data_IF_002125986981
#
_entry.id   IF_002125986981
#
_cell.length_a   1.000
_cell.length_b   1.000
_cell.length_c   1.000
_cell.angle_alpha   90.00
_cell.angle_beta   90.00
_cell.angle_gamma   90.00
#
_symmetry.space_group_name_H-M   'P 1'
#
loop_
_entity.id
_entity.type
_entity.pdbx_description
1 polymer ?
#
# COMPACT_ATOMS: atom_id res chain seq x y z
N UNK A 1 -2.07 7.37 14.30
CA UNK A 1 -1.31 7.13 12.82
C UNK A 1 -1.43 5.83 12.59
N UNK A 2 -1.87 5.06 11.56
CA UNK A 2 -1.87 3.92 11.70
C UNK A 2 -0.98 3.17 11.57
N UNK A 3 -0.30 1.99 11.98
CA UNK A 3 0.54 0.81 12.64
C UNK A 3 0.79 0.28 11.35
N UNK A 4 2.09 0.44 11.06
CA UNK A 4 2.53 -0.20 9.74
C UNK A 4 3.65 -1.56 10.16
N UNK A 5 3.40 -2.14 9.03
CA UNK A 5 4.87 -3.36 9.25
C UNK A 5 5.46 -3.84 7.88
N UNK A 6 6.29 -3.86 7.60
CA UNK A 6 7.44 -3.78 6.55
C UNK A 6 8.06 -5.17 6.61
N UNK A 7 8.50 -6.38 5.33
CA UNK A 7 8.66 -7.32 5.33
C UNK A 7 9.42 -7.71 3.85
N UNK A 8 10.33 -7.73 3.74
CA UNK A 8 11.08 -8.34 2.74
C UNK A 8 10.78 -9.25 2.58
N UNK A 9 10.14 -9.98 1.56
CA UNK A 9 9.67 -11.20 1.01
C UNK A 9 11.00 -11.52 0.00
N UNK A 10 10.92 -12.97 -0.48
CA UNK A 10 11.38 -13.67 -1.83
C UNK A 10 11.63 -12.85 -3.10
N UNK A 11 12.53 -13.09 -3.74
CA UNK A 11 12.54 -12.42 -5.24
C UNK A 11 12.54 -11.13 -5.38
N UNK A 12 12.71 -10.33 -4.50
CA UNK A 12 12.37 -8.48 -4.53
C UNK A 12 10.98 -8.12 -4.18
N UNK A 13 10.11 -8.81 -3.58
CA UNK A 13 8.58 -8.36 -3.21
C UNK A 13 8.82 -7.57 -1.69
N UNK A 14 8.36 -6.70 -1.80
CA UNK A 14 7.87 -6.00 -0.58
C UNK A 14 6.81 -6.31 0.24
N UNK A 15 6.28 -7.07 1.27
CA UNK A 15 5.44 -6.65 1.99
C UNK A 15 5.07 -5.71 2.95
N UNK A 16 4.22 -4.66 2.61
CA UNK A 16 3.81 -3.33 3.11
C UNK A 16 2.44 -3.70 4.06
N UNK A 17 2.11 -3.93 5.34
CA UNK A 17 0.81 -3.91 5.75
C UNK A 17 0.54 -3.16 6.69
N UNK A 18 -0.28 -2.21 6.26
CA UNK A 18 -0.62 -0.57 7.20
C UNK A 18 -2.26 -1.29 7.60
N UNK A 19 -2.18 -1.41 9.63
CA UNK A 19 -3.73 -1.73 10.01
C UNK A 19 -4.09 -0.49 10.04
N UNK A 20 -5.66 0.00 9.99
CA UNK A 20 -6.64 0.70 9.42
C UNK A 20 -7.92 0.25 10.44
N UNK A 21 -7.82 0.41 11.36
CA UNK A 21 -8.72 0.36 12.69
C UNK A 21 -10.35 0.72 11.97
N UNK A 22 -10.72 -0.03 12.16
CA UNK A 22 -12.40 -0.51 11.81
C UNK A 22 -12.86 -0.43 10.10
N UNK A 23 -11.94 -0.20 9.51
CA UNK A 23 -11.52 -0.60 8.14
C UNK A 23 -12.65 -1.82 7.69
N UNK A 24 -13.48 -1.52 6.83
CA UNK A 24 -14.06 -2.59 6.40
C UNK A 24 -14.29 -3.32 4.71
N UNK A 25 -13.41 -4.05 4.95
CA UNK A 25 -13.75 -4.26 3.25
C UNK A 25 -14.66 -5.02 2.71
N UNK A 26 -15.31 -4.43 1.09
CA UNK A 26 -16.31 -4.70 0.48
C UNK A 26 -15.86 -6.70 0.55
N UNK A 27 -17.28 -6.80 0.74
CA UNK A 27 -17.22 -8.42 0.22
C UNK A 27 -17.12 -9.00 -1.13
N UNK A 28 -16.65 -9.60 -1.59
CA UNK A 28 -16.94 -10.19 -3.33
C UNK A 28 -17.92 -11.38 -3.13
N UNK A 29 -18.77 -11.30 -4.12
CA UNK A 29 -19.54 -12.50 -3.92
C UNK A 29 -18.82 -13.77 -4.27
N UNK A 30 -17.69 -13.88 -4.55
CA UNK A 30 -17.12 -15.01 -5.07
C UNK A 30 -16.06 -15.77 -3.51
N UNK A 31 -16.28 -15.06 -2.84
CA UNK A 31 -15.67 -16.14 -1.42
C UNK A 31 -16.37 -16.52 -0.45
N UNK A 32 -16.36 -17.58 -0.12
CA UNK A 32 -17.05 -18.20 0.91
C UNK A 32 -16.09 -18.22 2.37
N UNK A 33 -14.88 -17.55 1.89
CA UNK A 33 -14.18 -17.28 3.43
C UNK A 33 -13.66 -16.13 3.36
N UNK A 34 -13.34 -15.82 4.18
CA UNK A 34 -13.21 -14.30 4.35
C UNK A 34 -13.77 -12.70 3.52
N UNK A 35 -14.00 -11.85 4.07
CA UNK A 35 -14.31 -10.44 3.64
C UNK A 35 -13.07 -9.81 3.25
N UNK A 36 -12.50 -9.57 1.86
CA UNK A 36 -12.07 -8.63 1.31
C UNK A 36 -11.69 -8.50 -0.44
N UNK A 37 -10.79 -7.42 -0.64
CA UNK A 37 -10.82 -7.28 -2.21
C UNK A 37 -9.38 -6.97 -2.31
N UNK A 38 -8.80 -7.98 -3.79
CA UNK A 38 -7.79 -7.70 -4.13
C UNK A 38 -7.42 -7.00 -5.57
N UNK A 39 -6.72 -6.61 -5.81
CA UNK A 39 -6.26 -6.37 -7.78
C UNK A 39 -5.02 -5.50 -7.58
N UNK A 40 -4.84 -4.56 -8.88
CA UNK A 40 -3.54 -4.45 -9.10
C UNK A 40 -3.63 -2.96 -9.31
N UNK A 41 -2.13 -2.45 -8.99
CA UNK A 41 -2.35 -1.06 -9.42
C UNK A 41 -2.62 -0.85 -10.96
N UNK A 42 -3.14 0.29 -10.94
CA UNK A 42 -3.55 0.85 -12.69
C UNK A 42 -2.23 2.43 -12.81
N UNK A 43 -1.50 2.16 -14.21
CA UNK A 43 -1.17 3.62 -14.66
C UNK A 43 -1.94 4.25 -13.99
N UNK A 44 -1.48 5.64 -13.47
CA UNK A 44 -2.14 6.61 -13.45
C UNK A 44 -2.08 7.65 -14.34
N UNK A 45 -2.84 8.03 -15.78
CA UNK A 45 -2.83 9.27 -16.61
C UNK A 45 -2.41 10.45 -16.42
N UNK A 46 -3.19 11.06 -14.85
CA UNK A 46 -2.94 11.92 -14.13
C UNK A 46 -1.66 12.88 -13.92
N UNK A 47 -0.74 11.58 -13.09
CA UNK A 47 0.34 11.36 -12.27
C UNK A 47 1.39 11.48 -12.68
N UNK A 48 1.91 11.25 -13.98
CA UNK A 48 3.40 11.35 -14.81
C UNK A 48 3.85 10.16 -15.27
N UNK A 49 4.76 10.17 -15.99
CA UNK A 49 5.20 8.92 -16.22
C UNK A 49 5.64 7.59 -15.37
N UNK A 50 5.67 6.23 -15.34
CA UNK A 50 5.88 5.42 -14.36
C UNK A 50 5.06 4.95 -13.02
N UNK A 51 4.15 6.13 -12.61
CA UNK A 51 2.87 6.33 -11.35
C UNK A 51 1.72 5.21 -11.68
N UNK A 52 1.53 4.77 -10.86
CA UNK A 52 0.41 3.93 -10.67
C UNK A 52 -0.80 4.03 -9.22
N UNK A 53 -2.25 3.56 -9.60
CA UNK A 53 -2.98 3.68 -8.73
C UNK A 53 -4.04 2.69 -8.25
N UNK A 54 -4.69 2.65 -7.38
CA UNK A 54 -6.29 2.37 -7.29
C UNK A 54 -7.18 2.92 -6.40
N UNK A 55 -8.19 3.21 -6.59
CA UNK A 55 -9.03 3.23 -5.47
C UNK A 55 -9.73 2.25 -5.12
N UNK A 56 -10.35 1.88 -3.95
CA UNK A 56 -11.36 0.51 -3.67
C UNK A 56 -11.90 1.12 -2.63
N UNK A 57 -13.55 0.89 -2.78
CA UNK A 57 -14.78 1.30 -2.40
C UNK A 57 -14.69 0.59 -1.13
N UNK A 58 -14.98 0.87 -0.20
CA UNK A 58 -15.05 -0.04 1.28
C UNK A 58 -16.52 -0.66 1.87
N UNK A 59 -17.14 -1.50 2.93
CA UNK A 59 -18.70 -1.25 2.88
C UNK A 59 -18.79 0.06 4.08
N UNK A 60 -17.72 0.64 4.30
CA UNK A 60 -17.68 2.21 5.21
C UNK A 60 -17.03 2.92 5.05
N UNK A 61 -16.63 3.39 3.58
CA UNK A 61 -15.85 4.45 3.16
C UNK A 61 -15.28 4.31 1.97
N UNK A 62 -13.94 4.33 1.64
CA UNK A 62 -13.14 4.09 0.68
C UNK A 62 -11.67 4.35 1.02
N UNK A 63 -10.74 3.77 0.35
CA UNK A 63 -8.97 3.70 0.18
C UNK A 63 -8.75 3.81 -0.84
N UNK A 64 -7.68 4.86 -1.16
CA UNK A 64 -6.95 5.24 -2.31
C UNK A 64 -5.55 5.12 -2.00
N UNK A 65 -4.82 4.65 -3.22
CA UNK A 65 -3.44 4.48 -3.01
C UNK A 65 -2.59 4.85 -3.85
N UNK A 66 -1.67 5.47 -3.79
CA UNK A 66 -1.13 6.30 -4.85
C UNK A 66 0.78 5.32 -4.77
N UNK A 67 1.11 4.89 -5.97
CA UNK A 67 2.35 4.70 -5.76
C UNK A 67 2.95 5.71 -7.39
N UNK A 68 4.33 5.97 -6.39
CA UNK A 68 5.29 6.62 -7.32
C UNK A 68 6.35 5.71 -7.63
N UNK A 69 7.67 5.91 -8.23
CA UNK A 69 8.66 4.83 -8.46
C UNK A 69 9.49 4.53 -6.99
N UNK A 70 9.54 6.13 -6.23
CA UNK A 70 10.62 6.37 -4.91
C UNK A 70 9.20 6.22 -3.87
N UNK A 71 8.24 6.68 -4.03
CA UNK A 71 7.11 7.41 -2.91
C UNK A 71 6.02 6.26 -3.16
N UNK A 72 5.03 6.66 -1.69
CA UNK A 72 3.67 5.65 -1.15
C UNK A 72 2.94 7.07 -0.61
N UNK A 73 1.72 7.17 -1.17
CA UNK A 73 0.50 7.99 -0.20
C UNK A 73 -0.83 7.15 -0.34
N UNK A 74 -1.07 6.76 0.74
CA UNK A 74 -2.95 5.98 0.73
C UNK A 74 -3.23 7.42 2.03
N UNK A 75 -4.45 7.07 1.66
CA UNK A 75 -5.84 7.79 2.23
C UNK A 75 -6.70 6.59 2.46
N UNK A 76 -7.68 6.78 3.74
CA UNK A 76 -8.37 6.11 3.71
C UNK A 76 -9.55 6.72 4.58
N UNK A 77 -10.69 7.28 3.98
CA UNK A 77 -11.92 7.97 4.42
C UNK A 77 -13.31 6.51 5.07
N UNK A 78 -13.06 6.97 5.70
CA UNK A 78 -14.08 6.26 6.91
C UNK A 78 -15.30 6.84 7.28
N UNK A 79 -16.66 6.17 6.87
CA UNK A 79 -18.13 6.71 7.06
C UNK A 79 -18.35 6.70 8.87
N UNK A 80 -18.25 8.24 9.28
CA UNK A 80 -18.08 7.89 10.98
C UNK A 80 -16.62 8.92 11.51
N UNK A 81 -16.35 8.72 10.83
CA UNK A 81 -14.90 9.44 11.04
C UNK A 81 -14.72 10.71 10.15
N UNK A 82 -14.36 12.23 11.04
CA UNK A 82 -14.56 13.30 10.39
C UNK A 82 -13.08 14.03 9.26
N UNK A 83 -11.91 12.98 9.93
CA UNK A 83 -10.79 13.35 9.27
C UNK A 83 -10.22 11.71 8.50
N UNK A 84 -10.04 12.11 7.18
CA UNK A 84 -9.40 11.05 6.66
C UNK A 84 -8.17 10.35 7.01
N UNK A 85 -7.45 9.02 6.99
CA UNK A 85 -6.44 8.65 7.53
C UNK A 85 -5.10 8.51 6.40
N UNK A 86 -4.50 9.31 6.79
CA UNK A 86 -3.08 9.12 5.72
C UNK A 86 -1.95 8.37 6.43
N UNK A 87 -1.77 7.96 5.22
CA UNK A 87 0.09 7.53 5.36
C UNK A 87 0.44 8.36 3.78
N UNK A 88 2.13 8.24 4.52
CA UNK A 88 3.18 8.71 3.26
C UNK A 88 4.40 8.22 3.40
N UNK A 89 4.81 7.39 2.32
CA UNK A 89 6.44 7.41 2.07
C UNK A 89 6.69 8.15 1.42
N UNK A 90 8.13 8.91 1.61
CA UNK A 90 8.50 10.10 0.87
C UNK A 90 9.75 9.55 0.10
N UNK A 91 10.55 8.48 0.70
CA UNK A 91 11.34 8.13 -0.13
C UNK A 91 11.64 6.39 0.20
N UNK A 92 11.13 5.33 -0.89
CA UNK A 92 11.82 3.86 -0.21
C UNK A 92 13.12 3.88 -0.43
N UNK A 93 13.79 2.86 0.15
CA UNK A 93 15.27 2.39 -0.18
C UNK A 93 15.77 2.31 -1.14
N UNK A 94 14.65 2.01 -2.14
CA UNK A 94 15.24 1.76 -3.81
C UNK A 94 13.79 2.40 -4.37
N UNK A 95 14.01 2.11 -5.84
CA UNK A 95 13.33 2.59 -6.96
C UNK A 95 11.92 0.50 -7.05
N UNK A 96 10.97 0.91 -6.97
CA UNK A 96 9.71 0.40 -7.58
C UNK A 96 9.71 0.33 -8.83
N UNK A 97 8.36 -0.99 -9.28
CA UNK A 97 7.84 -0.56 -10.18
C UNK A 97 6.12 -0.81 -10.06
N UNK A 98 6.01 0.68 -9.85
CA UNK A 98 4.09 0.32 -9.39
C UNK A 98 3.59 -0.34 -10.38
N UNK A 99 3.32 -0.64 -11.64
CA UNK A 99 2.64 -1.06 -12.38
C UNK A 99 2.74 -2.88 -12.45
N UNK A 100 3.92 -3.21 -11.89
CA UNK A 100 4.12 -4.79 -10.89
C UNK A 100 3.18 -4.96 -9.84
N UNK A 101 3.60 -3.90 -8.97
CA UNK A 101 2.67 -4.15 -7.44
C UNK A 101 1.29 -4.26 -7.63
N UNK A 102 1.02 -5.01 -6.17
CA UNK A 102 -0.83 -5.21 -6.11
C UNK A 102 -1.09 -4.97 -4.56
N UNK A 103 -2.06 -5.62 -4.31
CA UNK A 103 -2.88 -5.08 -2.62
C UNK A 103 -4.09 -6.01 -2.92
N UNK A 104 -3.98 -5.90 -1.70
CA UNK A 104 -5.05 -6.43 -0.66
C UNK A 104 -5.53 -5.79 0.32
N UNK A 105 -6.99 -5.32 0.58
CA UNK A 105 -7.55 -4.62 1.41
C UNK A 105 -8.83 -6.09 2.20
N UNK A 106 -8.66 -5.52 3.11
CA UNK A 106 -9.14 -6.64 4.26
C UNK A 106 -9.78 -5.83 5.66
N UNK A 107 -10.77 -6.31 6.28
CA UNK A 107 -11.01 -6.01 7.27
C UNK A 107 -9.86 -5.71 8.36
N UNK A 108 -10.29 -4.53 8.39
CA UNK A 108 -8.72 -3.58 9.59
C UNK A 108 -7.72 -3.39 9.03
N UNK A 109 -7.38 -3.77 7.88
CA UNK A 109 -5.72 -3.34 7.19
C UNK A 109 -5.78 -3.81 5.95
N UNK A 110 -4.64 -2.98 5.17
CA UNK A 110 -4.42 -2.83 3.32
C UNK A 110 -3.08 -3.16 3.57
N UNK A 111 -3.09 -4.58 2.91
CA UNK A 111 -1.47 -5.01 2.18
C UNK A 111 -1.40 -4.43 0.69
N UNK A 112 0.07 -3.99 0.72
CA UNK A 112 0.96 -3.94 -0.39
C UNK A 112 2.10 -4.74 -0.68
N UNK A 113 1.37 -5.20 -2.28
CA UNK A 113 2.60 -6.27 -2.27
C UNK A 113 3.39 -5.31 -3.68
N UNK A 114 4.80 -4.62 -2.95
CA UNK A 114 5.83 -3.99 -3.66
C UNK A 114 6.61 -4.92 -4.44
N UNK A 115 7.09 -4.28 -5.84
CA UNK A 115 8.21 -5.05 -6.48
C UNK A 115 8.93 -4.12 -6.63
N UNK A 116 10.07 -4.05 -5.96
CA UNK A 116 11.36 -3.52 -6.28
C UNK A 116 12.06 -3.66 -7.75
N UNK A 117 12.31 -2.35 -8.56
CA UNK A 117 13.02 -2.44 -9.72
C UNK A 117 14.12 -3.73 -10.01
N UNK A 118 15.33 -3.35 -9.16
CA UNK A 118 16.02 -3.87 -8.88
C UNK A 118 15.88 -5.00 -7.44
N UNK A 119 15.26 -6.60 -8.15
CA UNK A 119 15.20 -7.54 -7.10
C UNK A 119 16.43 -7.77 -6.24
N UNK A 120 17.82 -7.32 -6.69
CA UNK A 120 19.06 -7.95 -5.93
C UNK A 120 19.45 -7.34 -4.97
N UNK A 121 18.64 -5.62 -4.74
CA UNK A 121 19.15 -4.84 -3.63
C UNK A 121 18.65 -4.79 -2.97
N UNK A 122 18.61 -5.26 -1.13
CA UNK A 122 18.34 -5.71 0.11
C UNK A 122 17.50 -4.85 0.82
N UNK A 123 16.27 -4.78 0.94
CA UNK A 123 16.13 -3.62 2.12
C UNK A 123 16.08 -3.83 3.60
N UNK A 124 16.42 -5.08 3.84
CA UNK A 124 16.44 -5.67 5.27
C UNK A 124 17.31 -4.32 5.88
N UNK A 125 18.66 -3.89 5.61
CA UNK A 125 19.48 -2.69 6.84
C UNK A 125 18.67 -1.66 7.19
N UNK A 126 18.11 -0.76 5.79
CA UNK A 126 17.15 0.19 5.27
C UNK A 126 16.26 0.31 6.05
N UNK A 127 15.51 -0.82 6.15
CA UNK A 127 14.09 -1.16 6.95
C UNK A 127 14.23 -1.39 8.87
N UNK A 128 15.50 -1.84 8.90
CA UNK A 128 15.54 -2.04 10.45
C UNK A 128 16.20 -0.69 10.84
N UNK A 129 16.86 0.00 10.27
CA UNK A 129 17.53 1.41 10.63
C UNK A 129 16.66 2.47 10.55
N UNK A 130 15.83 2.96 9.52
CA UNK A 130 14.83 3.46 9.46
C UNK A 130 13.58 3.24 9.25
N UNK A 131 12.76 2.19 9.11
CA UNK A 131 11.99 1.74 8.52
C UNK A 131 11.61 2.00 6.97
N UNK A 132 10.22 2.14 6.56
CA UNK A 132 10.08 2.13 5.66
C UNK A 132 10.00 3.62 4.79
N UNK A 133 10.86 4.73 5.33
CA UNK A 133 10.25 6.04 4.94
C UNK A 133 12.05 6.43 4.55
N UNK A 134 12.60 6.54 3.93
CA UNK A 134 14.21 7.18 4.30
C UNK A 134 14.36 8.52 3.63
N UNK A 135 13.35 9.32 3.64
CA UNK A 135 13.75 10.70 4.03
C UNK A 135 14.24 11.37 5.31
N UNK A 136 15.30 11.93 4.67
CA UNK A 136 15.35 12.35 6.53
C UNK A 136 15.01 12.21 7.60
N UNK A 137 14.93 11.43 8.71
CA UNK A 137 15.13 11.98 10.10
C UNK A 137 15.66 13.42 10.81
#
# INVERSE_FOLDING_TARGET
>A
MPTVTVDEVANGNIRVTILIDNLRAQRSLNCICEAGVEGRFFADPSAGDGAACFSQSLSNGQVKCKLDPWSLSLSCTLSGRATPISYRVNQFPSEIRPNECSYKVKNGKVILFLRKADPAKSWIGDLNARGLDQAAS
#
